data_IF_661540936072
#
_entry.id   IF_661540936072
#
_cell.length_a   1.000
_cell.length_b   1.000
_cell.length_c   1.000
_cell.angle_alpha   90.00
_cell.angle_beta   90.00
_cell.angle_gamma   90.00
#
_symmetry.space_group_name_H-M   'P 1'
#
loop_
_entity.id
_entity.type
_entity.pdbx_description
1 polymer ?
#
# COMPACT_ATOMS: atom_id res chain seq x y z
N UNK A 1 -12.68 -3.27 7.44
CA UNK A 1 -11.89 -2.50 6.50
C UNK A 1 -10.93 -2.98 5.12
N UNK A 2 -11.22 -2.38 3.75
CA UNK A 2 -10.81 -2.86 3.06
C UNK A 2 -9.23 -1.81 2.62
N UNK A 3 -7.97 -2.92 2.35
CA UNK A 3 -6.83 -2.05 2.14
C UNK A 3 -6.05 -2.76 0.99
N UNK A 4 -5.28 -1.75 0.52
CA UNK A 4 -4.70 -2.36 -0.99
C UNK A 4 -3.20 -1.54 -0.89
N UNK A 5 -2.86 -3.14 -1.04
CA UNK A 5 -1.24 -2.82 -0.76
C UNK A 5 -0.34 -3.63 -1.67
N UNK A 6 0.87 -3.21 -1.98
CA UNK A 6 1.90 -3.63 -2.43
C UNK A 6 2.74 -4.15 -2.29
N UNK A 7 3.94 -4.66 -2.29
CA UNK A 7 5.00 -5.15 -2.13
C UNK A 7 6.14 -4.06 -1.29
N UNK A 8 6.93 -5.12 -0.21
CA UNK A 8 7.73 -4.27 0.43
C UNK A 8 8.86 -3.55 -0.57
N UNK A 9 9.74 -2.71 -0.40
CA UNK A 9 10.42 -2.17 -1.41
C UNK A 9 9.74 -1.43 -2.66
N UNK A 10 8.83 -0.55 -2.40
CA UNK A 10 7.26 -0.51 -3.31
C UNK A 10 8.03 0.26 -4.77
N UNK A 11 7.53 0.42 -5.65
CA UNK A 11 8.98 1.33 -6.56
C UNK A 11 7.37 2.19 -7.23
N UNK A 12 7.85 2.90 -8.27
CA UNK A 12 6.67 3.61 -9.03
C UNK A 12 5.47 3.19 -9.67
N UNK A 13 6.16 2.15 -10.37
CA UNK A 13 4.68 1.14 -10.63
C UNK A 13 3.64 0.07 -9.67
N UNK A 14 4.37 0.26 -8.40
CA UNK A 14 3.49 -0.38 -7.47
C UNK A 14 2.50 0.45 -7.04
N UNK A 15 3.16 2.12 -6.73
CA UNK A 15 2.37 3.20 -6.42
C UNK A 15 1.38 3.59 -7.48
N UNK A 16 1.54 3.25 -8.28
CA UNK A 16 0.61 3.81 -9.33
C UNK A 16 -0.04 2.83 -9.17
N UNK A 17 0.03 1.21 -9.45
CA UNK A 17 -1.33 0.26 -9.34
C UNK A 17 -2.02 0.32 -8.04
N UNK A 18 -1.42 1.47 -6.83
CA UNK A 18 -2.40 0.98 -5.71
C UNK A 18 -2.88 2.48 -5.87
N UNK A 19 -3.04 3.41 -6.33
CA UNK A 19 -3.62 4.54 -6.98
C UNK A 19 -4.63 4.29 -7.96
N UNK A 20 -4.31 3.28 -8.65
CA UNK A 20 -5.98 2.68 -9.62
C UNK A 20 -6.68 2.12 -8.93
N UNK A 21 -6.11 1.04 -8.11
CA UNK A 21 -6.64 0.04 -7.48
C UNK A 21 -8.07 0.99 -6.08
N UNK A 22 -7.30 2.23 -6.20
CA UNK A 22 -8.31 2.88 -5.35
C UNK A 22 -9.33 3.85 -5.58
N UNK A 23 -9.38 4.40 -7.36
CA UNK A 23 -9.89 4.66 -7.50
C UNK A 23 -10.95 4.15 -8.45
N UNK A 24 -10.99 2.61 -8.27
CA UNK A 24 -11.83 1.38 -8.06
C UNK A 24 -12.61 1.17 -6.86
N UNK A 25 -11.72 1.66 -5.74
CA UNK A 25 -12.59 1.21 -4.44
C UNK A 25 -12.11 2.41 -3.44
N UNK A 26 -13.00 3.16 -3.57
CA UNK A 26 -13.00 4.66 -2.76
C UNK A 26 -12.87 4.00 -1.54
N UNK A 27 -13.26 3.40 -1.11
CA UNK A 27 -13.50 2.49 0.65
C UNK A 27 -12.27 2.30 1.21
N UNK A 28 -11.49 1.93 0.15
CA UNK A 28 -10.42 1.05 0.66
C UNK A 28 -9.54 2.20 1.49
N UNK A 29 -8.43 1.71 1.92
CA UNK A 29 -6.93 2.37 2.30
C UNK A 29 -5.71 1.73 1.94
N UNK A 30 -5.22 2.81 1.52
CA UNK A 30 -3.98 2.18 0.68
C UNK A 30 -2.89 2.26 1.96
N UNK A 31 -1.88 1.35 2.18
CA UNK A 31 -1.30 0.77 3.00
C UNK A 31 -0.08 0.61 2.65
N UNK A 32 1.67 1.28 3.29
CA UNK A 32 2.74 0.96 2.99
C UNK A 32 2.86 -0.04 3.35
N UNK A 33 3.42 -1.30 3.16
CA UNK A 33 4.16 -2.41 3.94
C UNK A 33 5.44 -2.44 3.70
N UNK A 34 6.36 -2.35 4.69
CA UNK A 34 8.12 -2.19 4.69
C UNK A 34 8.23 -1.26 3.87
N UNK A 35 9.22 -1.00 3.39
CA UNK A 35 10.11 -0.09 2.96
C UNK A 35 10.11 0.85 1.51
N UNK A 36 10.16 1.81 1.26
CA UNK A 36 9.58 1.83 -0.45
C UNK A 36 10.82 2.61 -0.54
N UNK A 37 10.76 3.14 -2.24
CA UNK A 37 12.34 3.45 -2.60
C UNK A 37 12.76 4.84 -2.28
N UNK A 38 13.94 4.88 -2.36
CA UNK A 38 13.88 5.97 -1.74
C UNK A 38 13.05 7.69 -2.75
N UNK A 39 13.25 7.41 -3.89
CA UNK A 39 12.36 8.29 -4.74
C UNK A 39 10.76 8.54 -5.07
N UNK A 40 10.23 7.00 -4.35
CA UNK A 40 8.82 7.04 -4.01
C UNK A 40 8.59 7.28 -2.46
N UNK A 41 9.57 7.12 -1.51
CA UNK A 41 9.57 8.06 -0.45
C UNK A 41 9.38 9.37 -0.54
N UNK A 42 10.33 9.77 -1.36
CA UNK A 42 10.53 11.58 -1.39
C UNK A 42 8.82 11.90 -2.24
N UNK A 43 8.67 10.93 -3.13
CA UNK A 43 7.50 11.67 -3.47
C UNK A 43 6.18 11.67 -2.86
N UNK A 44 6.04 10.90 -2.14
CA UNK A 44 5.17 10.46 -0.94
C UNK A 44 5.31 11.24 -0.25
N UNK A 45 6.35 12.05 0.44
CA UNK A 45 5.85 13.05 1.58
C UNK A 45 5.96 14.28 0.41
N UNK A 46 5.74 14.43 -0.48
CA UNK A 46 5.94 15.87 -1.33
C UNK A 46 4.09 16.03 -1.42
N UNK A 47 3.45 14.62 -1.58
CA UNK A 47 2.10 14.56 -1.68
C UNK A 47 1.53 14.25 -0.85
N UNK A 48 1.50 14.64 0.17
CA UNK A 48 1.04 13.53 1.13
C UNK A 48 -0.59 13.59 1.22
N UNK A 49 -0.95 15.01 0.71
CA UNK A 49 -2.44 15.36 0.91
C UNK A 49 -2.95 14.89 -0.79
N UNK A 50 -2.37 14.53 -1.78
CA UNK A 50 -2.91 13.50 -2.81
C UNK A 50 -2.78 12.14 -2.85
N UNK A 51 -2.21 11.67 -1.50
CA UNK A 51 -2.15 10.49 -1.58
C UNK A 51 -1.95 9.97 -0.16
N UNK A 52 -3.47 10.05 0.48
CA UNK A 52 -3.89 9.48 1.80
C UNK A 52 -3.10 7.73 2.10
N UNK A 53 -1.76 7.73 2.24
CA UNK A 53 -1.19 6.46 2.49
C UNK A 53 -0.65 5.98 3.76
N UNK A 54 -1.38 5.18 4.82
CA UNK A 54 -1.10 4.68 6.29
C UNK A 54 -0.32 3.46 6.01
N UNK A 55 0.78 3.27 7.01
CA UNK A 55 1.69 2.67 7.74
C UNK A 55 0.97 1.04 7.70
N UNK A 56 1.68 -0.14 7.60
CA UNK A 56 0.62 -1.09 8.06
C UNK A 56 1.09 -1.17 9.48
N UNK A 57 1.95 -0.47 10.54
CA UNK A 57 2.43 -0.83 11.81
C UNK A 57 0.76 -0.09 12.16
N UNK A 58 0.52 0.67 11.66
CA UNK A 58 -0.86 1.76 12.38
C UNK A 58 -1.82 1.41 12.05
N UNK A 59 -2.13 0.22 11.81
CA UNK A 59 -3.66 -0.80 11.49
C UNK A 59 -3.59 -1.51 12.12
N UNK A 60 -4.46 -2.07 12.79
CA UNK A 60 -5.50 -2.70 13.23
C UNK A 60 -5.56 -3.84 12.25
N UNK A 61 -4.73 -5.09 12.65
CA UNK A 61 -4.60 -6.24 10.88
C UNK A 61 -6.04 -6.98 11.31
N UNK A 62 -6.83 -7.69 12.56
CA UNK A 62 -7.29 -7.84 12.36
C UNK A 62 -8.73 -7.15 12.02
N UNK A 63 -9.18 -6.60 11.83
CA UNK A 63 -10.24 -5.58 11.57
C UNK A 63 -10.01 -5.56 9.95
N UNK A 64 -8.94 -5.88 8.95
CA UNK A 64 -9.03 -5.90 7.57
C UNK A 64 -10.00 -6.83 7.24
N UNK A 65 -10.99 -6.75 6.45
CA UNK A 65 -11.84 -7.16 5.73
C UNK A 65 -11.43 -8.39 4.51
N UNK A 66 -10.95 -7.38 3.41
CA UNK A 66 -10.59 -7.24 2.65
C UNK A 66 -8.76 -7.24 1.51
N UNK A 67 -8.35 -8.04 1.53
CA UNK A 67 -7.19 -7.47 0.91
C UNK A 67 -6.60 -7.28 -0.61
N UNK A 68 -6.45 -6.11 -1.35
CA UNK A 68 -6.24 -5.92 -2.74
C UNK A 68 -4.69 -5.71 -3.31
N UNK A 69 -4.44 -6.99 -3.08
CA UNK A 69 -2.82 -7.18 -3.36
C UNK A 69 -2.15 -6.58 -5.14
N UNK A 70 -1.61 -5.22 -5.23
CA UNK A 70 -1.46 -5.11 -6.54
C UNK A 70 0.49 -5.28 -6.54
N UNK A 71 0.63 -5.66 -8.25
CA UNK A 71 2.12 -5.26 -8.23
C UNK A 71 2.59 -6.01 -7.59
N UNK A 72 2.15 -7.47 -6.95
CA UNK A 72 2.69 -8.50 -5.93
C UNK A 72 2.74 -9.62 -6.21
N UNK A 73 4.27 -10.68 -6.81
CA UNK A 73 3.53 -11.81 -7.02
C UNK A 73 3.82 -12.93 -6.01
N UNK A 74 4.51 -12.55 -5.12
CA UNK A 74 5.16 -13.17 -3.88
C UNK A 74 4.50 -13.12 -2.55
N UNK A 75 3.74 -13.26 -1.57
CA UNK A 75 2.76 -13.32 -0.22
C UNK A 75 4.44 -12.61 0.53
N UNK A 76 5.44 -13.05 0.57
CA UNK A 76 6.77 -12.72 1.20
C UNK A 76 7.21 -11.69 0.74
N UNK A 77 6.46 -10.57 -0.07
CA UNK A 77 6.81 -9.72 -0.45
C UNK A 77 6.45 -8.37 0.35
N UNK A 78 5.30 -8.79 0.91
CA UNK A 78 4.01 -8.38 1.74
C UNK A 78 4.49 -7.67 3.10
N UNK A 79 5.66 -8.37 3.28
CA UNK A 79 5.76 -7.77 4.62
C UNK A 79 5.18 -8.47 6.19
N UNK A 80 4.71 -7.40 6.72
CA UNK A 80 3.97 -7.47 7.94
C UNK A 80 2.27 -7.98 7.69
N UNK A 81 2.16 -7.72 6.24
CA UNK A 81 0.56 -7.76 5.37
C UNK A 81 0.68 -9.57 5.40
N UNK A 82 1.69 -10.42 5.38
CA UNK A 82 2.08 -11.81 4.36
C UNK A 82 1.35 -13.01 5.58
N UNK A 83 0.64 -13.47 5.59
CA UNK A 83 -0.01 -14.53 6.23
C UNK A 83 0.28 -16.06 5.99
#
# INVERSE_FOLDING_TARGET
>A
MEVIVSHGGTDFDGLAAMVACAKLHPQAVMVLAGSQRPGVRQFIAGNRDFLPLHRAEQLNLDKISTLYIVDAQDRRLLGELAW
#
